data_IF_168575852819
#
_entry.id   IF_168575852819
#
_cell.length_a   1.000
_cell.length_b   1.000
_cell.length_c   1.000
_cell.angle_alpha   90.00
_cell.angle_beta   90.00
_cell.angle_gamma   90.00
#
_symmetry.space_group_name_H-M   'P 1'
#
loop_
_entity.id
_entity.type
_entity.pdbx_description
1 polymer ?
#
# COMPACT_ATOMS: atom_id res chain seq x y z
N UNK A 1 -7.81 14.66 -2.01
CA UNK A 1 -8.29 13.42 -2.82
C UNK A 1 -8.22 13.04 -4.50
N UNK A 2 -8.88 14.11 -5.15
CA UNK A 2 -8.95 14.02 -6.62
C UNK A 2 -8.25 13.86 -7.56
N UNK A 3 -6.89 14.47 -6.87
CA UNK A 3 -5.65 14.60 -7.86
C UNK A 3 -4.74 13.48 -7.73
N UNK A 4 -5.49 12.17 -6.98
CA UNK A 4 -4.35 10.82 -6.99
C UNK A 4 -5.93 9.84 -7.21
N UNK A 5 -5.28 9.45 -8.72
CA UNK A 5 -5.95 7.92 -9.10
C UNK A 5 -5.73 6.80 -7.89
N UNK A 6 -6.86 6.06 -7.62
CA UNK A 6 -6.45 4.82 -7.07
C UNK A 6 -6.44 3.28 -7.94
N UNK A 7 -5.62 2.65 -7.61
CA UNK A 7 -5.17 1.65 -8.15
C UNK A 7 -5.74 -0.03 -7.50
N UNK A 8 -6.37 -0.38 -7.63
CA UNK A 8 -6.91 -1.77 -7.06
C UNK A 8 -6.15 -2.94 -7.98
N UNK A 9 -5.21 -3.65 -7.61
CA UNK A 9 -4.30 -4.56 -7.98
C UNK A 9 -4.82 -6.31 -7.84
N UNK A 10 -5.05 -6.76 -8.48
CA UNK A 10 -6.18 -8.22 -8.19
C UNK A 10 -7.71 -8.20 -7.71
N UNK A 11 -8.03 -9.37 -7.35
CA UNK A 11 -9.17 -8.96 -6.74
C UNK A 11 -10.43 -9.98 -7.74
N UNK A 12 -10.15 -9.13 -8.97
CA UNK A 12 -11.09 -9.71 -10.30
C UNK A 12 -11.31 -8.69 -10.71
N UNK A 13 -12.65 -8.44 -11.31
CA UNK A 13 -13.32 -7.38 -11.60
C UNK A 13 -13.98 -6.74 -10.71
N UNK A 14 -14.69 -5.53 -10.13
CA UNK A 14 -15.21 -4.82 -9.32
C UNK A 14 -16.27 -5.36 -9.53
N UNK A 15 -17.38 -6.42 -8.55
CA UNK A 15 -18.78 -6.02 -8.40
C UNK A 15 -19.41 -4.77 -8.68
N UNK A 16 -20.82 -5.05 -9.31
CA UNK A 16 -21.84 -4.33 -8.84
C UNK A 16 -21.53 -3.36 -7.98
N UNK A 17 -22.24 -3.99 -7.27
CA UNK A 17 -22.25 -3.06 -5.86
C UNK A 17 -20.88 -2.35 -5.38
N UNK A 18 -19.61 -2.92 -5.53
CA UNK A 18 -18.40 -1.90 -5.58
C UNK A 18 -18.20 -0.51 -6.05
N UNK A 19 -18.89 -0.59 -7.65
CA UNK A 19 -18.78 0.43 -8.58
C UNK A 19 -20.08 0.96 -7.89
N UNK A 20 -21.05 1.20 -7.49
CA UNK A 20 -21.99 1.30 -6.94
C UNK A 20 -21.93 2.64 -5.84
N UNK A 21 -21.12 1.71 -4.80
CA UNK A 21 -20.37 2.30 -4.12
C UNK A 21 -19.37 3.08 -3.99
N UNK A 22 -18.62 2.83 -4.88
CA UNK A 22 -17.52 4.16 -6.04
C UNK A 22 -18.21 5.24 -6.20
N UNK A 23 -18.91 5.25 -6.87
CA UNK A 23 -19.79 6.06 -7.67
C UNK A 23 -20.68 6.95 -6.61
N UNK A 24 -21.14 6.46 -5.56
CA UNK A 24 -21.51 7.41 -4.24
C UNK A 24 -21.11 8.41 -3.29
N UNK A 25 -19.56 7.84 -3.06
CA UNK A 25 -18.45 8.61 -2.49
C UNK A 25 -18.24 9.87 -4.07
N UNK A 26 -18.49 10.23 -4.70
CA UNK A 26 -18.67 10.90 -5.68
C UNK A 26 -17.21 11.34 -6.58
N UNK A 27 -16.37 10.06 -6.58
CA UNK A 27 -15.50 9.64 -7.42
C UNK A 27 -15.76 9.33 -8.72
N UNK A 28 -14.61 9.65 -9.50
CA UNK A 28 -15.11 9.69 -11.00
C UNK A 28 -14.66 8.49 -11.58
N UNK A 29 -15.59 7.90 -12.37
CA UNK A 29 -15.43 6.64 -12.82
C UNK A 29 -14.11 6.19 -13.37
N UNK A 30 -13.06 7.35 -13.90
CA UNK A 30 -11.67 6.67 -13.85
C UNK A 30 -10.79 6.86 -12.84
N UNK A 31 -11.41 7.55 -11.82
CA UNK A 31 -10.46 7.53 -10.75
C UNK A 31 -9.85 5.89 -9.96
N UNK A 32 -10.68 4.95 -9.67
CA UNK A 32 -10.34 4.02 -9.36
C UNK A 32 -10.59 2.84 -9.99
N UNK A 33 -9.08 2.42 -10.93
CA UNK A 33 -8.81 0.99 -11.69
C UNK A 33 -9.01 -0.11 -11.18
N UNK A 34 -9.61 -1.11 -11.17
CA UNK A 34 -8.96 -2.22 -10.97
C UNK A 34 -7.84 -3.10 -12.00
N UNK A 35 -6.88 -3.36 -11.86
CA UNK A 35 -6.00 -3.75 -12.55
C UNK A 35 -5.38 -5.10 -12.70
N UNK A 36 -5.78 -6.07 -13.08
CA UNK A 36 -4.73 -7.64 -13.39
C UNK A 36 -4.00 -7.78 -14.04
N UNK A 37 -2.93 -8.51 -13.41
CA UNK A 37 -1.28 -9.24 -14.53
C UNK A 37 -0.66 -9.68 -13.30
N UNK A 38 0.59 -10.00 -13.87
CA UNK A 38 1.51 -11.02 -12.83
C UNK A 38 2.42 -9.93 -12.55
N UNK A 39 3.58 -10.64 -11.94
CA UNK A 39 4.72 -9.68 -10.83
C UNK A 39 5.06 -8.61 -11.72
N UNK A 40 5.15 -8.84 -13.14
CA UNK A 40 6.05 -7.74 -13.96
C UNK A 40 5.03 -6.65 -13.58
N UNK A 41 4.22 -6.49 -13.77
CA UNK A 41 2.65 -5.46 -13.86
C UNK A 41 3.21 -4.48 -12.48
N UNK A 42 2.87 -5.93 -11.60
CA UNK A 42 2.59 -5.47 -10.09
C UNK A 42 3.68 -4.50 -9.85
N UNK A 43 5.30 -4.58 -10.11
CA UNK A 43 6.42 -4.12 -10.10
C UNK A 43 6.43 -2.77 -10.52
N UNK A 44 5.90 -2.61 -11.80
CA UNK A 44 5.85 -1.40 -12.71
C UNK A 44 5.08 -0.48 -12.06
N UNK A 45 3.74 -1.33 -11.36
CA UNK A 45 2.88 -0.10 -10.66
C UNK A 45 3.69 0.19 -8.61
N UNK A 46 4.04 -0.49 -8.58
CA UNK A 46 5.12 -0.19 -7.01
C UNK A 46 5.97 1.21 -7.30
N UNK A 47 6.61 0.88 -9.11
CA UNK A 47 7.78 1.75 -9.12
C UNK A 47 7.33 3.53 -9.25
N UNK A 48 5.89 3.15 -9.60
CA UNK A 48 4.80 4.64 -10.02
C UNK A 48 4.04 4.95 -8.61
N UNK A 49 3.80 4.10 -8.36
CA UNK A 49 3.21 4.47 -6.97
C UNK A 49 3.74 6.00 -6.31
N UNK A 50 2.60 6.72 -5.82
CA UNK A 50 3.28 7.32 -4.54
C UNK A 50 2.70 7.21 -3.01
N UNK A 51 2.33 6.03 -3.46
CA UNK A 51 1.58 5.56 -1.98
C UNK A 51 1.15 4.55 -2.04
N UNK A 52 1.79 3.14 -1.50
CA UNK A 52 1.21 1.63 -1.41
C UNK A 52 0.02 1.31 0.15
N UNK A 53 -1.20 1.27 -0.15
CA UNK A 53 -1.88 1.03 1.04
C UNK A 53 -2.85 -0.16 0.88
N UNK A 54 -2.57 -1.12 2.53
CA UNK A 54 -2.49 -2.18 2.54
C UNK A 54 -3.65 -2.31 3.99
N UNK A 55 -4.73 -2.19 3.58
CA UNK A 55 -5.82 -2.02 5.00
C UNK A 55 -5.93 -3.38 5.35
N UNK A 56 -5.04 -4.49 5.44
CA UNK A 56 -6.01 -5.56 5.27
C UNK A 56 -5.98 -5.95 6.93
N UNK A 57 -7.14 -6.90 7.41
CA UNK A 57 -7.17 -7.01 8.62
C UNK A 57 -6.38 -8.66 9.34
N UNK A 58 -6.06 -9.61 8.52
CA UNK A 58 -5.34 -10.88 8.73
C UNK A 58 -4.87 -11.58 7.11
N UNK A 59 -3.60 -11.66 7.65
CA UNK A 59 -2.79 -12.07 6.65
C UNK A 59 -1.27 -12.86 7.43
N UNK A 60 -0.80 -13.65 5.95
CA UNK A 60 0.26 -14.45 6.98
C UNK A 60 1.60 -14.29 6.90
N UNK A 61 2.04 -13.28 6.30
CA UNK A 61 4.00 -13.17 6.05
C UNK A 61 3.83 -11.61 5.31
N UNK A 62 2.78 -11.07 5.17
CA UNK A 62 2.97 -9.74 4.70
C UNK A 62 3.78 -9.29 3.94
N UNK A 63 4.11 -9.77 2.87
CA UNK A 63 4.97 -9.56 1.55
C UNK A 63 4.71 -8.45 0.53
N UNK A 64 3.21 -8.47 0.50
CA UNK A 64 3.00 -6.97 -0.50
C UNK A 64 3.68 -5.41 0.01
N UNK A 65 3.89 -5.49 1.34
CA UNK A 65 4.76 -4.11 1.99
C UNK A 65 6.03 -4.51 1.60
N UNK A 66 6.09 -5.45 1.56
CA UNK A 66 7.86 -5.56 1.74
C UNK A 66 8.39 -5.49 -0.32
N UNK A 67 7.71 -6.23 -1.15
CA UNK A 67 7.48 -5.84 -1.96
C UNK A 67 7.47 -4.38 -2.84
N UNK A 68 6.48 -3.78 -2.45
CA UNK A 68 6.66 -2.24 -2.31
C UNK A 68 7.56 -1.58 -1.74
N UNK A 69 8.07 -1.61 -0.84
CA UNK A 69 9.25 -0.76 -0.05
C UNK A 69 10.53 -1.26 -1.39
N UNK A 70 10.59 -2.60 -1.69
CA UNK A 70 12.15 -2.96 -2.60
C UNK A 70 11.79 -1.96 -3.64
N UNK A 71 10.37 -1.07 -4.08
CA UNK A 71 10.19 -0.45 -5.11
C UNK A 71 10.65 0.87 -5.10
N UNK A 72 11.00 0.93 -3.91
CA UNK A 72 11.20 2.53 -3.47
C UNK A 72 9.63 2.94 -3.52
N UNK A 73 8.54 2.19 -3.15
CA UNK A 73 7.20 2.86 -2.79
C UNK A 73 6.80 3.06 -1.86
N UNK A 74 6.81 4.26 -1.17
CA UNK A 74 6.09 4.56 0.49
C UNK A 74 4.89 3.46 0.74
N UNK A 75 5.33 3.21 2.29
CA UNK A 75 4.07 2.17 2.65
C UNK A 75 2.89 2.57 3.64
N UNK A 76 1.90 2.54 3.31
CA UNK A 76 1.05 2.78 4.76
C UNK A 76 0.56 1.28 5.36
N UNK A 77 0.14 0.96 6.18
CA UNK A 77 -0.59 -0.37 6.21
C UNK A 77 -1.24 -0.20 7.93
N UNK A 78 -1.82 -1.28 7.96
CA UNK A 78 -2.86 -2.22 9.27
C UNK A 78 -2.34 -2.02 10.35
N UNK A 79 -2.78 -1.76 11.31
CA UNK A 79 -1.74 -2.20 12.72
C UNK A 79 -1.81 -3.59 13.00
N UNK A 80 -2.29 -4.51 12.68
CA UNK A 80 -2.85 -5.83 12.64
C UNK A 80 -1.85 -7.03 12.15
N UNK A 81 -2.41 -8.21 12.88
CA UNK A 81 -1.17 -9.75 12.86
C UNK A 81 0.55 -9.16 13.03
N UNK A 82 1.04 -9.92 11.76
CA UNK A 82 1.97 -9.88 12.03
C UNK A 82 3.01 -8.76 10.73
N UNK A 83 2.01 -7.87 10.51
CA UNK A 83 2.08 -6.41 9.72
C UNK A 83 3.29 -5.74 10.33
N UNK A 84 2.86 -5.27 11.74
CA UNK A 84 3.77 -3.91 12.08
C UNK A 84 5.38 -4.29 12.59
N UNK A 85 5.21 -5.88 12.53
CA UNK A 85 6.91 -6.27 12.52
C UNK A 85 7.52 -6.95 11.35
N UNK A 86 7.14 -7.05 10.34
CA UNK A 86 7.31 -7.16 9.05
C UNK A 86 8.02 -5.53 8.92
N UNK A 87 7.31 -4.54 8.73
CA UNK A 87 7.04 -3.33 8.37
C UNK A 87 8.34 -2.35 9.24
N UNK A 88 8.12 -3.01 10.33
CA UNK A 88 8.55 -1.97 11.57
C UNK A 88 8.71 -0.78 11.60
N UNK A 89 9.48 0.14 11.72
CA UNK A 89 9.62 1.47 11.05
C UNK A 89 9.33 2.32 9.78
N UNK A 90 9.50 1.30 9.13
CA UNK A 90 9.56 1.92 7.38
C UNK A 90 8.15 1.97 6.69
N UNK A 91 7.28 1.88 7.51
CA UNK A 91 5.76 2.41 7.11
C UNK A 91 4.88 3.23 8.31
N UNK A 92 4.29 3.76 7.45
CA UNK A 92 3.21 4.79 8.66
C UNK A 92 2.11 3.10 8.70
N UNK A 93 1.43 3.40 10.24
CA UNK A 93 0.60 2.60 10.78
C UNK A 93 -0.98 3.01 10.84
N UNK A 94 -1.87 2.40 10.50
CA UNK A 94 -3.27 3.08 11.20
C UNK A 94 -3.99 1.92 11.72
N UNK A 95 -5.04 1.93 11.97
CA UNK A 95 -6.13 1.45 12.39
C UNK A 95 -6.98 0.94 11.54
N UNK A 96 -7.33 -0.65 11.35
CA UNK A 96 -7.96 -0.62 9.95
C UNK A 96 -9.85 -0.33 10.39
N UNK A 97 -10.08 -0.26 11.76
CA UNK A 97 -11.49 0.18 11.73
C UNK A 97 -11.74 1.43 12.17
N UNK A 98 -10.76 2.15 12.15
CA UNK A 98 -11.11 3.69 12.09
C UNK A 98 -10.70 4.48 10.75
N UNK A 99 -11.54 4.81 10.04
CA UNK A 99 -11.75 5.24 8.67
C UNK A 99 -10.65 6.69 8.69
N UNK A 100 -10.99 7.78 9.59
CA UNK A 100 -10.35 9.04 9.90
C UNK A 100 -9.13 8.97 9.77
N UNK A 101 -7.97 7.73 10.77
CA UNK A 101 -7.32 7.42 11.01
C UNK A 101 -6.40 6.84 9.85
N UNK A 102 -6.97 6.14 9.06
CA UNK A 102 -6.50 5.40 7.75
C UNK A 102 -6.30 6.88 6.60
N UNK A 103 -7.37 7.70 6.23
CA UNK A 103 -7.44 8.83 5.87
C UNK A 103 -6.09 10.00 6.18
N UNK A 104 -6.20 9.71 7.63
CA UNK A 104 -5.04 10.85 8.09
C UNK A 104 -3.68 10.23 7.74
N UNK A 105 -3.41 9.30 8.50
CA UNK A 105 -2.12 8.74 7.84
C UNK A 105 -1.83 8.52 6.41
N UNK A 106 -2.61 8.48 5.25
CA UNK A 106 -2.38 8.42 3.84
C UNK A 106 -2.46 9.95 3.72
N UNK A 107 -2.63 10.87 4.16
CA UNK A 107 -2.74 12.47 4.03
C UNK A 107 -1.06 12.67 4.07
N UNK A 108 -0.84 12.10 5.18
CA UNK A 108 0.71 12.45 5.68
C UNK A 108 1.57 12.35 4.64
N UNK A 109 1.57 10.96 4.37
CA UNK A 109 2.56 10.99 2.71
C UNK A 109 2.28 11.07 2.05
N UNK A 110 1.13 11.32 1.10
CA UNK A 110 0.72 12.19 0.10
C UNK A 110 1.16 13.70 0.29
N UNK A 111 0.89 14.25 1.35
CA UNK A 111 1.13 15.98 1.19
C UNK A 111 2.40 16.56 1.88
N UNK A 112 3.23 15.22 2.44
CA UNK A 112 4.65 16.07 2.75
C UNK A 112 5.64 15.02 2.15
N UNK A 113 6.50 15.75 1.31
CA UNK A 113 7.36 14.88 0.66
C UNK A 113 9.04 14.63 1.27
N UNK A 114 8.86 15.42 2.89
CA UNK A 114 9.75 14.74 3.87
C UNK A 114 9.55 13.34 4.15
N UNK A 115 8.13 13.25 4.94
CA UNK A 115 8.05 12.13 5.42
C UNK A 115 8.03 10.62 4.33
N UNK A 116 7.78 11.54 2.91
CA UNK A 116 7.75 9.98 1.64
C UNK A 116 9.14 9.35 2.31
N UNK A 117 10.23 10.60 1.83
CA UNK A 117 11.62 10.45 1.47
C UNK A 117 12.19 9.64 2.43
N UNK A 118 11.76 10.04 3.53
CA UNK A 118 12.29 9.16 4.99
C UNK A 118 11.84 7.73 4.50
N UNK A 119 10.36 7.88 4.68
CA UNK A 119 9.82 5.85 4.36
C UNK A 119 10.40 5.19 3.31
N UNK A 120 10.55 5.48 2.11
CA UNK A 120 11.52 5.34 1.14
C UNK A 120 12.69 5.07 1.51
N UNK A 121 13.46 5.67 2.13
CA UNK A 121 14.87 5.33 3.15
C UNK A 121 14.58 4.39 3.50
N UNK A 122 13.86 4.70 4.40
CA UNK A 122 14.04 3.45 5.51
C UNK A 122 13.03 1.80 5.37
N UNK A 123 12.50 2.16 4.08
CA UNK A 123 11.83 0.97 3.31
C UNK A 123 13.11 0.37 2.82
N UNK A 124 13.70 0.70 1.94
CA UNK A 124 14.87 0.34 0.98
C UNK A 124 15.90 -0.64 2.38
N UNK A 125 16.38 -0.09 3.51
CA UNK A 125 17.15 -0.11 4.41
C UNK A 125 15.99 -1.85 4.67
N UNK A 126 14.89 -1.80 5.37
CA UNK A 126 14.04 -2.96 5.56
C UNK A 126 14.32 -4.22 4.72
N UNK A 127 13.90 -4.35 3.64
CA UNK A 127 14.00 -5.19 2.80
C UNK A 127 15.65 -5.54 2.52
N UNK A 128 16.72 -5.10 3.22
CA UNK A 128 17.63 -6.03 3.58
C UNK A 128 17.37 -6.89 4.33
N UNK A 129 16.76 -6.99 5.40
CA UNK A 129 16.75 -7.64 6.57
C UNK A 129 16.01 -8.55 5.78
N UNK A 130 15.17 -8.72 4.77
CA UNK A 130 14.34 -10.05 4.12
C UNK A 130 14.97 -10.33 2.91
N UNK A 131 15.66 -9.93 2.75
CA UNK A 131 16.68 -10.44 1.29
C UNK A 131 16.51 -12.73 1.83
N UNK A 132 16.72 -12.90 0.21
CA UNK A 132 16.73 -14.44 0.42
C UNK A 132 17.22 -14.56 0.69
N UNK A 133 18.60 -13.92 1.06
CA UNK A 133 20.22 -14.46 1.14
C UNK A 133 19.79 -15.00 2.78
N UNK A 134 19.33 -14.64 3.38
CA UNK A 134 19.09 -15.33 5.11
C UNK A 134 18.37 -16.22 5.18
N UNK A 135 17.21 -16.46 4.45
CA UNK A 135 16.35 -17.50 4.65
C UNK A 135 16.27 -18.84 4.09
N UNK A 136 17.81 -19.28 3.53
CA UNK A 136 18.57 -20.50 3.56
C UNK A 136 19.31 -20.69 4.44
N UNK A 137 19.49 -21.13 5.77
CA UNK A 137 20.75 -21.98 6.97
C UNK A 137 19.71 -23.34 7.06
#
# INVERSE_FOLDING_TARGET
>A
MKDFDIVAFGGGKFSVDEKRYISELGLEENQVKNIQGGDNMLSVLYSKATLFVYPSLYEGFGLPPLEAMDHSCPVVCSNTSSIPEVVGKAALKFSPFDVEDISHTMEKVLYNSSIRDDLMLAGLERTKSFSWEKMCC
#
